data_IF_221928231986
#
_entry.id   IF_221928231986
#
_cell.length_a   1.000
_cell.length_b   1.000
_cell.length_c   1.000
_cell.angle_alpha   90.00
_cell.angle_beta   90.00
_cell.angle_gamma   90.00
#
_symmetry.space_group_name_H-M   'P 1'
#
loop_
_entity.id
_entity.type
_entity.pdbx_description
1 polymer ?
#
# COMPACT_ATOMS: atom_id res chain seq x y z
N UNK A 1 -8.90 -9.81 23.95
CA UNK A 1 -7.70 -9.08 24.46
C UNK A 1 -6.94 -9.05 22.93
N UNK A 2 -6.13 -8.34 22.49
CA UNK A 2 -5.63 -7.70 20.94
C UNK A 2 -4.17 -8.17 21.17
N UNK A 3 -3.29 -8.64 20.30
CA UNK A 3 -1.87 -9.71 20.65
C UNK A 3 -1.16 -8.76 19.38
N UNK A 4 -0.30 -8.12 19.28
CA UNK A 4 0.49 -7.99 18.11
C UNK A 4 1.53 -8.98 18.09
N UNK A 5 1.60 -9.06 16.79
CA UNK A 5 2.77 -10.11 16.33
C UNK A 5 2.51 -10.09 15.19
N UNK A 6 4.09 -10.73 14.89
CA UNK A 6 5.06 -10.75 13.39
C UNK A 6 3.48 -11.02 12.47
N UNK A 7 3.59 -10.42 11.02
CA UNK A 7 2.72 -10.43 10.51
C UNK A 7 2.76 -12.17 9.24
N UNK A 8 4.14 -12.89 9.62
CA UNK A 8 3.88 -14.20 8.65
C UNK A 8 3.60 -15.21 10.25
N UNK A 9 3.86 -14.73 11.76
CA UNK A 9 2.56 -15.46 12.37
C UNK A 9 1.33 -15.37 12.35
N UNK A 10 0.89 -14.26 12.41
CA UNK A 10 -0.32 -13.74 12.06
C UNK A 10 -1.20 -14.82 11.29
N UNK A 11 -0.77 -14.79 10.27
CA UNK A 11 -1.03 -15.60 9.00
C UNK A 11 -0.72 -16.79 8.84
N UNK A 12 -0.03 -17.93 10.09
CA UNK A 12 0.44 -18.82 10.35
C UNK A 12 -0.64 -18.99 11.14
N UNK A 13 -1.08 -18.47 11.51
CA UNK A 13 -2.37 -18.50 12.99
C UNK A 13 -3.43 -18.60 12.38
N UNK A 14 -3.56 -17.71 11.35
CA UNK A 14 -5.27 -17.63 10.76
C UNK A 14 -5.45 -19.02 9.62
N UNK A 15 -4.39 -19.29 9.08
CA UNK A 15 -4.28 -20.52 8.17
C UNK A 15 -5.20 -21.86 9.07
N UNK A 16 -4.73 -21.82 10.44
CA UNK A 16 -4.70 -22.99 11.55
C UNK A 16 -6.52 -22.50 12.13
N UNK A 17 -7.08 -21.66 11.81
CA UNK A 17 -8.32 -21.55 11.87
C UNK A 17 -8.44 -21.18 13.10
N UNK A 18 -7.50 -20.62 14.17
CA UNK A 18 -7.95 -20.03 15.44
C UNK A 18 -8.06 -18.87 15.82
N UNK A 19 -7.79 -18.13 14.78
CA UNK A 19 -7.82 -16.86 15.29
C UNK A 19 -8.06 -15.36 14.26
N UNK A 20 -8.51 -14.21 14.57
CA UNK A 20 -8.61 -13.62 13.73
C UNK A 20 -7.77 -12.25 13.25
N UNK A 21 -7.78 -12.08 12.06
CA UNK A 21 -6.73 -10.58 11.94
C UNK A 21 -7.34 -9.42 11.97
N UNK A 22 -6.82 -8.26 12.41
CA UNK A 22 -7.46 -7.43 12.70
C UNK A 22 -6.70 -6.11 11.59
N UNK A 23 -7.36 -5.70 10.52
CA UNK A 23 -6.32 -4.91 9.55
C UNK A 23 -5.71 -3.90 10.55
N UNK A 24 -4.99 -3.39 9.61
CA UNK A 24 -3.57 -2.09 10.26
C UNK A 24 -4.50 -1.17 10.04
N UNK A 25 -4.28 0.13 11.20
CA UNK A 25 -5.18 1.50 11.08
C UNK A 25 -5.07 2.17 9.60
N UNK A 26 -3.97 2.09 9.03
CA UNK A 26 -4.00 2.73 7.67
C UNK A 26 -4.45 1.81 6.66
N UNK A 27 -5.30 0.56 7.17
CA UNK A 27 -6.35 0.34 5.76
C UNK A 27 -7.30 0.77 6.03
N UNK A 28 -7.74 1.37 6.21
CA UNK A 28 -8.70 2.71 6.26
C UNK A 28 -9.10 3.23 4.67
N UNK A 29 -10.59 3.33 4.43
CA UNK A 29 -10.90 3.41 2.89
C UNK A 29 -10.56 5.14 2.95
N UNK A 30 -11.46 5.94 3.60
CA UNK A 30 -11.23 6.96 3.73
C UNK A 30 -9.91 8.01 3.97
N UNK A 31 -8.78 7.23 4.63
CA UNK A 31 -6.87 7.68 4.51
C UNK A 31 -6.47 7.12 3.19
N UNK A 32 -7.13 6.62 2.80
CA UNK A 32 -6.03 5.89 1.58
C UNK A 32 -6.66 6.69 0.02
N UNK A 33 -8.14 6.79 0.40
CA UNK A 33 -8.55 8.21 -1.01
C UNK A 33 -7.56 9.39 -0.65
N UNK A 34 -8.01 10.20 0.52
CA UNK A 34 -7.11 10.83 0.92
C UNK A 34 -5.74 11.22 0.37
N UNK A 35 -5.13 10.32 1.20
CA UNK A 35 -3.94 9.42 0.48
C UNK A 35 -3.70 9.64 -1.09
N UNK A 36 -4.58 8.90 -1.78
CA UNK A 36 -4.46 9.27 -3.68
C UNK A 36 -4.58 10.47 -3.89
N UNK A 37 -5.22 11.46 -3.16
CA UNK A 37 -5.80 13.00 -3.72
C UNK A 37 -4.57 13.53 -3.56
N UNK A 38 -4.07 13.81 -2.01
CA UNK A 38 -2.76 14.04 -1.99
C UNK A 38 -1.63 13.62 -2.94
N UNK A 39 -1.30 11.70 -3.20
CA UNK A 39 -0.36 11.99 -4.59
C UNK A 39 -0.54 12.47 -5.97
N UNK A 40 -1.66 12.29 -6.04
CA UNK A 40 -2.07 13.03 -7.46
C UNK A 40 -1.59 14.68 -7.60
N UNK A 41 -1.71 15.48 -6.18
CA UNK A 41 -1.39 17.07 -6.29
C UNK A 41 0.00 17.39 -6.29
N UNK A 42 0.71 16.20 -5.39
CA UNK A 42 2.07 16.65 -5.20
C UNK A 42 3.34 15.72 -6.95
N UNK A 43 3.99 16.26 -7.20
CA UNK A 43 4.93 16.40 -7.80
C UNK A 43 5.70 15.14 -7.51
N UNK A 44 6.35 15.28 -6.23
CA UNK A 44 7.01 14.28 -5.91
C UNK A 44 6.18 13.07 -5.06
N UNK A 45 6.66 11.49 -4.66
CA UNK A 45 6.04 10.88 -4.16
C UNK A 45 5.84 10.91 -2.61
N UNK A 46 4.40 11.02 -2.50
CA UNK A 46 4.55 11.33 -1.00
C UNK A 46 4.83 10.08 0.09
N UNK A 47 4.70 9.93 1.27
CA UNK A 47 5.04 9.55 2.45
C UNK A 47 4.13 8.18 2.68
N UNK A 48 4.12 6.86 2.41
CA UNK A 48 3.16 5.82 2.80
C UNK A 48 2.62 5.64 3.69
N UNK A 49 1.86 5.02 4.54
CA UNK A 49 1.67 4.74 5.92
C UNK A 49 2.60 3.44 6.56
N UNK A 50 2.99 2.91 5.57
CA UNK A 50 3.59 1.79 5.27
C UNK A 50 4.76 1.51 4.25
N UNK A 51 6.22 1.21 4.85
CA UNK A 51 7.21 1.36 3.51
C UNK A 51 7.03 -0.23 2.45
N UNK A 52 6.08 -0.96 3.19
CA UNK A 52 5.74 -2.80 2.57
C UNK A 52 3.93 -2.65 2.22
N UNK A 53 3.73 -1.45 2.22
CA UNK A 53 2.05 -1.06 2.34
C UNK A 53 1.49 -2.41 1.30
N UNK A 54 1.82 -2.70 0.01
CA UNK A 54 1.64 -3.92 -0.86
C UNK A 54 2.07 -4.85 -0.36
N UNK A 55 2.79 -5.61 0.33
CA UNK A 55 3.06 -6.57 0.24
C UNK A 55 2.08 -7.27 1.78
N UNK A 56 2.08 -6.19 2.67
CA UNK A 56 0.89 -6.28 3.89
C UNK A 56 -0.60 -6.32 3.53
N UNK A 57 -0.47 -5.66 2.41
CA UNK A 57 -2.34 -5.72 1.93
C UNK A 57 -2.42 -6.53 1.34
N UNK A 58 -1.71 -7.32 0.34
CA UNK A 58 -1.95 -8.59 -0.38
C UNK A 58 -1.61 -10.36 0.06
N UNK A 59 -1.04 -10.52 1.47
CA UNK A 59 -0.98 -11.11 2.31
C UNK A 59 -2.47 -10.90 3.28
N UNK A 60 -2.66 -9.88 3.96
CA UNK A 60 -3.73 -10.04 5.38
C UNK A 60 -4.97 -10.47 4.27
N UNK A 61 -5.18 -9.61 2.73
CA UNK A 61 -6.17 -9.98 1.72
C UNK A 61 -6.08 -11.02 1.62
N UNK A 62 -5.19 -12.10 1.12
CA UNK A 62 -5.10 -13.36 0.82
C UNK A 62 -5.59 -14.14 1.72
N UNK A 63 -5.12 -13.99 3.05
CA UNK A 63 -5.48 -14.56 4.16
C UNK A 63 -6.83 -14.88 5.11
N UNK A 64 -7.31 -14.04 5.09
CA UNK A 64 -8.22 -13.40 5.73
C UNK A 64 -9.02 -12.66 5.03
N UNK A 65 -10.02 -12.69 4.00
CA UNK A 65 -10.70 -11.91 3.27
C UNK A 65 -12.22 -11.87 4.33
N UNK A 66 -12.29 -12.81 5.11
CA UNK A 66 -13.70 -12.81 5.49
C UNK A 66 -13.70 -11.86 7.04
N UNK A 67 -12.48 -11.50 7.65
CA UNK A 67 -11.93 -10.35 8.33
C UNK A 67 -12.62 -9.09 7.71
N UNK A 68 -11.98 -8.74 6.61
CA UNK A 68 -12.65 -7.35 6.25
C UNK A 68 -13.51 -7.20 4.60
N UNK A 69 -14.53 -7.03 5.16
CA UNK A 69 -15.95 -7.01 4.07
C UNK A 69 -15.08 -6.42 3.09
N UNK A 70 -14.45 -5.51 3.01
CA UNK A 70 -14.66 -4.01 2.19
C UNK A 70 -13.27 -4.13 1.54
N UNK A 71 -12.51 -5.72 1.28
CA UNK A 71 -11.72 -6.27 0.90
C UNK A 71 -11.19 -5.52 -0.39
N UNK A 72 -12.47 -6.04 -1.39
CA UNK A 72 -12.41 -6.06 -2.89
C UNK A 72 -11.81 -4.27 -3.21
N UNK A 73 -12.86 -3.22 -2.13
CA UNK A 73 -12.68 -2.02 -2.52
C UNK A 73 -11.19 -1.73 -1.89
N UNK A 74 -10.64 -1.81 -0.96
CA UNK A 74 -9.38 -1.64 -0.40
C UNK A 74 -8.27 -2.13 -1.71
N UNK A 75 -8.53 -3.35 -1.85
CA UNK A 75 -7.60 -3.53 -3.48
C UNK A 75 -7.57 -2.66 -4.71
N UNK A 76 -8.46 -2.02 -4.89
CA UNK A 76 -8.46 -1.03 -5.67
C UNK A 76 -8.57 0.21 -5.71
N UNK A 77 -8.38 0.87 -4.13
CA UNK A 77 -7.94 2.24 -3.96
C UNK A 77 -6.54 1.61 -3.67
N UNK A 78 -5.80 0.67 -3.11
CA UNK A 78 -4.32 0.58 -3.02
C UNK A 78 -3.65 0.34 -4.40
N UNK A 79 -4.39 -0.22 -5.34
CA UNK A 79 -3.95 -0.22 -6.65
C UNK A 79 -4.07 0.67 -7.38
N UNK A 80 -4.75 1.71 -7.39
CA UNK A 80 -5.14 2.95 -7.68
C UNK A 80 -3.67 3.70 -7.25
N UNK A 81 -3.41 3.86 -6.22
CA UNK A 81 -2.50 4.67 -5.92
C UNK A 81 -1.02 4.02 -6.36
N UNK A 82 -0.70 2.82 -6.59
CA UNK A 82 0.21 2.14 -7.19
C UNK A 82 0.35 2.70 -8.57
N UNK A 83 -0.36 2.58 -9.29
CA UNK A 83 -0.78 3.06 -10.34
C UNK A 83 -0.54 4.69 -10.81
N UNK A 84 -0.81 5.55 -9.90
CA UNK A 84 -0.01 6.80 -10.12
C UNK A 84 1.20 6.82 -9.93
N UNK A 85 1.78 6.15 -9.06
CA UNK A 85 3.48 6.38 -8.46
C UNK A 85 4.05 5.56 -9.48
N UNK A 86 3.61 5.06 -10.01
CA UNK A 86 4.15 3.97 -11.27
C UNK A 86 4.16 4.94 -12.39
N UNK A 87 3.36 5.62 -13.31
CA UNK A 87 2.86 6.97 -13.92
C UNK A 87 4.16 7.76 -13.91
N UNK A 88 4.13 8.47 -12.05
CA UNK A 88 4.87 9.57 -12.10
C UNK A 88 6.53 8.92 -12.01
N UNK A 89 6.76 7.36 -11.78
CA UNK A 89 8.34 7.28 -11.82
C UNK A 89 8.42 6.82 -13.30
N UNK A 90 7.81 6.44 -14.18
CA UNK A 90 7.62 5.86 -15.68
C UNK A 90 7.64 7.79 -16.18
N UNK A 91 7.07 8.90 -15.72
CA UNK A 91 7.67 10.36 -16.10
C UNK A 91 8.68 10.90 -15.98
N UNK A 92 9.50 10.65 -14.42
CA UNK A 92 10.71 10.89 -14.15
C UNK A 92 11.65 10.23 -14.90
N UNK A 93 11.75 9.26 -14.75
CA UNK A 93 12.62 8.45 -15.97
C UNK A 93 12.73 8.85 -17.49
N UNK A 94 11.30 8.94 -18.03
CA UNK A 94 11.33 9.73 -19.23
C UNK A 94 11.94 10.88 -19.50
N UNK A 95 12.14 11.94 -18.64
CA UNK A 95 12.95 12.82 -18.55
C UNK A 95 14.21 13.12 -18.30
N UNK A 96 14.48 12.27 -17.13
CA UNK A 96 16.03 12.19 -17.05
C UNK A 96 17.05 11.52 -18.27
N UNK A 97 16.23 10.52 -19.03
CA UNK A 97 17.03 10.42 -20.26
C UNK A 97 16.81 10.90 -21.06
N UNK A 98 15.51 11.48 -21.13
CA UNK A 98 15.60 13.06 -22.36
C UNK A 98 16.37 13.82 -22.08
N UNK A 99 16.52 14.59 -20.87
CA UNK A 99 17.51 15.61 -20.44
C UNK A 99 19.09 15.13 -19.78
N UNK A 100 19.33 14.28 -20.62
CA UNK A 100 20.85 13.40 -20.25
C UNK A 100 21.10 13.91 -18.75
N UNK A 101 20.52 13.64 -18.11
CA UNK A 101 20.74 13.45 -16.65
C UNK A 101 21.49 12.58 -15.91
N UNK A 102 22.32 14.00 -14.95
CA UNK A 102 23.55 13.40 -14.22
C UNK A 102 22.69 13.51 -12.96
N UNK A 103 21.45 13.85 -12.74
CA UNK A 103 21.05 14.13 -11.02
C UNK A 103 19.40 13.08 -11.17
N UNK A 104 19.32 12.28 -9.94
CA UNK A 104 17.44 11.95 -10.08
C UNK A 104 17.44 12.15 -8.58
N UNK A 105 16.54 12.07 -8.36
CA UNK A 105 15.64 12.04 -6.73
C UNK A 105 14.62 11.40 -6.71
N UNK A 106 14.53 10.60 -5.60
CA UNK A 106 14.15 9.50 -5.62
C UNK A 106 13.80 10.08 -4.05
N UNK A 107 12.01 10.30 -4.03
CA UNK A 107 11.48 11.03 -2.45
C UNK A 107 10.50 10.11 -2.30
N UNK A 108 10.43 9.08 -0.75
CA UNK A 108 9.19 7.97 -1.15
C UNK A 108 8.83 7.21 -1.80
#
# INVERSE_FOLDING_TARGET
>A
MAVYVFLWFAIHLKVNQKYRIVSPEWMDIQLLKELKEVEKKFKHLTKMPSEHYMIEMQLIMSTAPDDEPRCGLLRTVVKNIFDVRESKLRTSIYAFIKGEGIYAKLDN
#
